data_IF_812069095085
#
_entry.id   IF_812069095085
#
_cell.length_a   1.000
_cell.length_b   1.000
_cell.length_c   1.000
_cell.angle_alpha   90.00
_cell.angle_beta   90.00
_cell.angle_gamma   90.00
#
_symmetry.space_group_name_H-M   'P 1'
#
loop_
_entity.id
_entity.type
_entity.pdbx_description
1 polymer ?
#
# COMPACT_ATOMS: atom_id res chain seq x y z
N UNK A 1 -74.36 -4.07 -3.98
CA UNK A 1 -74.82 -4.97 -3.91
C UNK A 1 -73.72 -5.39 -3.43
N UNK A 2 -73.72 -5.66 -1.64
CA UNK A 2 -72.53 -6.43 -0.78
C UNK A 2 -71.95 -7.76 -1.58
N UNK A 3 -70.82 -8.28 -1.03
CA UNK A 3 -70.71 -9.10 -0.17
C UNK A 3 -68.53 -9.11 0.26
N UNK A 4 -68.09 -9.32 1.52
CA UNK A 4 -67.08 -9.83 1.48
C UNK A 4 -66.57 -10.88 2.01
N UNK A 5 -65.38 -11.08 2.63
CA UNK A 5 -64.71 -12.34 3.37
C UNK A 5 -63.12 -12.89 1.88
N UNK A 6 -62.01 -13.26 2.87
CA UNK A 6 -61.97 -13.77 4.11
C UNK A 6 -60.54 -13.94 4.32
N UNK A 7 -59.92 -12.97 5.52
CA UNK A 7 -59.01 -13.82 6.26
C UNK A 7 -58.45 -15.00 6.38
N UNK A 8 -57.09 -14.96 6.19
CA UNK A 8 -56.47 -16.23 6.80
C UNK A 8 -54.94 -16.25 6.56
N UNK A 9 -54.28 -15.68 7.61
CA UNK A 9 -53.91 -16.53 9.13
C UNK A 9 -52.58 -16.31 8.84
N UNK A 10 -52.08 -16.24 10.26
CA UNK A 10 -50.80 -16.10 10.48
C UNK A 10 -49.61 -16.96 10.36
N UNK A 11 -48.73 -16.71 10.45
CA UNK A 11 -47.89 -17.48 10.85
C UNK A 11 -46.32 -16.71 11.19
N UNK A 12 -46.22 -16.44 12.56
CA UNK A 12 -45.27 -15.87 12.87
C UNK A 12 -43.98 -16.86 12.73
N UNK A 13 -42.92 -16.56 12.07
CA UNK A 13 -41.95 -17.20 12.04
C UNK A 13 -40.66 -16.56 12.80
N UNK A 14 -40.80 -17.49 14.38
CA UNK A 14 -39.80 -17.17 15.56
C UNK A 14 -38.47 -17.08 15.73
N UNK A 15 -37.71 -15.41 15.16
CA UNK A 15 -36.18 -15.43 14.85
C UNK A 15 -35.42 -16.34 16.30
N UNK A 16 -34.41 -17.60 15.90
CA UNK A 16 -33.62 -17.82 16.70
C UNK A 16 -32.92 -16.65 18.30
N UNK A 17 -33.14 -16.25 18.75
CA UNK A 17 -32.42 -15.65 19.48
C UNK A 17 -30.84 -16.05 19.55
N UNK A 18 -29.67 -14.88 19.33
CA UNK A 18 -28.62 -15.35 19.49
C UNK A 18 -27.75 -15.43 21.06
N UNK A 19 -27.20 -16.18 21.30
CA UNK A 19 -27.22 -15.80 22.68
C UNK A 19 -25.37 -15.10 22.73
N UNK A 20 -25.78 -14.05 23.90
CA UNK A 20 -24.90 -13.34 24.47
C UNK A 20 -23.90 -13.99 24.78
N UNK A 21 -22.44 -14.20 24.52
CA UNK A 21 -21.10 -14.72 25.05
C UNK A 21 -20.86 -13.27 25.55
N UNK A 22 -20.88 -13.06 26.74
CA UNK A 22 -19.87 -11.98 27.58
C UNK A 22 -18.94 -13.02 28.25
N UNK A 23 -17.78 -12.25 27.94
CA UNK A 23 -16.84 -12.86 27.92
C UNK A 23 -15.38 -11.79 28.14
N UNK A 24 -15.32 -10.42 29.15
CA UNK A 24 -14.18 -9.79 29.45
C UNK A 24 -13.24 -10.89 29.71
N UNK A 25 -12.39 -11.06 28.83
CA UNK A 25 -10.63 -11.15 29.13
C UNK A 25 -9.92 -10.34 28.78
N UNK A 26 -9.39 -9.31 28.49
CA UNK A 26 -7.78 -8.57 28.50
C UNK A 26 -6.84 -9.84 28.34
N UNK A 27 -5.73 -9.59 27.57
CA UNK A 27 -4.72 -10.00 27.48
C UNK A 27 -3.30 -9.86 28.51
N UNK A 28 -3.09 -9.81 29.49
CA UNK A 28 -2.37 -9.08 30.10
C UNK A 28 -1.32 -9.67 29.64
N UNK A 29 -0.64 -9.16 28.77
CA UNK A 29 1.28 -9.14 28.15
C UNK A 29 2.02 -8.87 29.33
N UNK A 30 2.35 -10.31 29.87
CA UNK A 30 3.55 -10.83 30.75
C UNK A 30 4.85 -10.09 30.33
N UNK A 31 5.47 -9.55 30.63
CA UNK A 31 6.31 -8.98 29.88
C UNK A 31 7.48 -9.78 31.10
N UNK A 32 8.06 -11.05 30.94
CA UNK A 32 9.27 -11.50 31.44
C UNK A 32 10.57 -10.58 31.72
N UNK A 33 10.64 -9.84 32.51
CA UNK A 33 11.79 -9.33 33.32
C UNK A 33 12.99 -10.18 33.80
N UNK A 34 13.57 -10.56 32.83
CA UNK A 34 14.44 -11.57 33.52
C UNK A 34 15.72 -10.49 33.90
N UNK A 35 15.42 -10.26 35.45
CA UNK A 35 16.71 -10.27 36.37
C UNK A 35 17.79 -10.91 36.66
N UNK A 36 19.05 -10.73 35.88
CA UNK A 36 20.18 -11.21 36.22
C UNK A 36 20.99 -10.85 37.26
N UNK A 37 20.43 -11.68 38.53
CA UNK A 37 21.31 -11.75 39.65
C UNK A 37 22.70 -11.71 40.01
N UNK A 38 23.41 -11.52 40.18
CA UNK A 38 25.21 -11.36 40.32
C UNK A 38 24.94 -12.07 41.69
N UNK A 39 25.72 -13.44 42.06
CA UNK A 39 25.76 -14.32 42.98
C UNK A 39 26.92 -14.57 43.32
N UNK A 40 27.56 -14.30 44.06
CA UNK A 40 28.91 -14.02 44.69
C UNK A 40 29.65 -15.42 44.77
N UNK A 41 30.87 -15.38 44.15
CA UNK A 41 31.47 -17.17 44.82
C UNK A 41 30.79 -17.93 45.17
N UNK A 42 31.05 -19.30 44.49
CA UNK A 42 31.17 -20.53 45.37
C UNK A 42 32.15 -21.40 44.61
N UNK A 43 32.93 -22.41 44.92
CA UNK A 43 33.70 -23.02 44.46
C UNK A 43 33.34 -23.78 44.07
N UNK A 44 33.86 -24.77 42.68
CA UNK A 44 33.01 -25.64 41.68
C UNK A 44 33.48 -26.87 42.63
N UNK A 45 32.42 -27.65 43.14
CA UNK A 45 32.86 -28.73 43.36
C UNK A 45 32.06 -29.77 42.19
N UNK A 46 33.08 -30.92 41.21
CA UNK A 46 32.91 -31.56 40.12
C UNK A 46 32.10 -32.22 40.70
N UNK A 47 30.79 -32.39 40.04
CA UNK A 47 29.85 -33.51 40.23
C UNK A 47 30.28 -34.24 38.64
N UNK A 48 30.09 -35.70 38.23
CA UNK A 48 29.89 -36.37 37.29
C UNK A 48 28.84 -36.28 36.73
N UNK A 49 28.87 -35.14 35.75
CA UNK A 49 27.70 -34.73 34.96
C UNK A 49 26.91 -35.86 34.34
N UNK A 50 26.03 -37.09 34.58
CA UNK A 50 25.70 -37.80 33.64
C UNK A 50 24.74 -37.14 32.50
N UNK A 51 25.35 -37.37 31.02
CA UNK A 51 24.99 -36.70 30.06
C UNK A 51 23.84 -37.62 29.63
N UNK A 52 22.72 -37.13 29.42
CA UNK A 52 21.69 -38.22 29.17
C UNK A 52 21.85 -38.49 27.40
N UNK A 53 21.67 -39.48 26.79
CA UNK A 53 21.84 -39.74 25.65
C UNK A 53 20.92 -38.79 24.35
N UNK A 54 19.96 -38.21 24.83
CA UNK A 54 19.54 -37.31 24.49
C UNK A 54 20.20 -35.98 24.15
N UNK A 55 21.18 -35.41 25.31
CA UNK A 55 21.83 -34.13 25.12
C UNK A 55 22.95 -34.39 24.17
N UNK A 56 23.50 -35.44 24.27
CA UNK A 56 24.77 -35.59 23.19
C UNK A 56 24.22 -35.92 22.01
N UNK A 57 23.33 -35.98 21.44
CA UNK A 57 22.43 -36.27 19.57
C UNK A 57 22.43 -34.91 19.50
N UNK A 58 22.08 -34.11 20.80
CA UNK A 58 21.82 -32.48 20.35
C UNK A 58 23.21 -31.28 19.89
N UNK A 59 24.18 -32.02 20.75
CA UNK A 59 25.80 -31.28 20.66
C UNK A 59 25.71 -31.61 19.39
N UNK A 60 25.40 -33.13 19.25
CA UNK A 60 26.30 -33.53 17.73
C UNK A 60 25.86 -32.89 16.34
N UNK A 61 24.43 -32.55 16.56
CA UNK A 61 23.88 -31.82 15.52
C UNK A 61 23.77 -30.65 15.49
N UNK A 62 24.47 -29.76 16.62
CA UNK A 62 24.96 -28.44 16.69
C UNK A 62 26.74 -28.41 15.90
N UNK A 63 27.17 -29.33 16.13
CA UNK A 63 28.61 -29.26 15.53
C UNK A 63 28.72 -29.53 14.36
N UNK A 64 27.76 -30.27 13.81
CA UNK A 64 27.77 -30.57 11.98
C UNK A 64 26.84 -29.11 11.34
N UNK A 65 26.28 -28.88 11.97
CA UNK A 65 25.77 -27.57 11.87
C UNK A 65 26.69 -26.33 10.94
N UNK A 66 27.66 -26.37 12.39
CA UNK A 66 28.71 -25.37 11.84
C UNK A 66 29.40 -26.04 10.69
N UNK A 67 30.01 -27.18 10.88
CA UNK A 67 30.92 -27.72 9.48
C UNK A 67 30.35 -27.90 8.27
N UNK A 68 28.89 -26.92 7.92
CA UNK A 68 28.13 -27.30 6.66
C UNK A 68 27.98 -25.91 6.39
N UNK A 69 29.11 -24.66 7.10
CA UNK A 69 29.43 -23.62 6.19
C UNK A 69 28.10 -22.67 6.36
N UNK A 70 27.38 -23.06 7.13
CA UNK A 70 25.65 -21.89 7.35
C UNK A 70 26.34 -21.00 8.45
N UNK A 71 27.10 -19.94 6.99
CA UNK A 71 27.87 -18.55 7.77
C UNK A 71 26.21 -17.78 8.09
N UNK A 72 26.11 -17.39 9.03
CA UNK A 72 25.15 -16.15 9.96
C UNK A 72 25.35 -15.25 8.24
N UNK A 73 24.46 -15.36 7.80
CA UNK A 73 24.53 -14.42 6.66
C UNK A 73 24.27 -12.76 7.43
N UNK A 74 25.70 -12.42 7.28
CA UNK A 74 25.91 -11.14 6.93
C UNK A 74 24.98 -10.37 6.21
N UNK A 75 24.26 -9.83 6.52
CA UNK A 75 23.54 -8.69 5.69
C UNK A 75 24.98 -7.80 5.89
N UNK A 76 25.57 -8.17 4.33
CA UNK A 76 26.37 -7.32 4.07
C UNK A 76 26.01 -5.42 4.14
N UNK A 77 26.23 -4.90 4.56
CA UNK A 77 25.64 -3.63 4.15
C UNK A 77 26.03 -3.01 3.24
N UNK A 78 26.12 -3.78 1.70
CA UNK A 78 26.31 -3.06 0.66
C UNK A 78 25.52 -3.90 -0.28
N UNK A 79 24.91 -5.16 -0.43
CA UNK A 79 24.22 -5.71 -1.54
C UNK A 79 22.92 -4.51 -2.25
N UNK A 80 22.97 -4.14 -1.49
CA UNK A 80 21.40 -3.33 -2.25
C UNK A 80 19.94 -3.52 -2.30
N UNK A 81 20.10 -5.19 -1.70
CA UNK A 81 18.78 -5.81 -1.44
C UNK A 81 18.37 -5.43 -0.21
N UNK A 82 18.42 -5.06 0.69
CA UNK A 82 17.69 -4.36 1.64
C UNK A 82 17.97 -3.01 1.90
N UNK A 83 16.80 -2.70 2.22
CA UNK A 83 16.18 -0.77 1.93
C UNK A 83 16.32 -1.08 3.52
N UNK A 84 17.37 -0.51 4.40
CA UNK A 84 17.51 -0.35 5.83
C UNK A 84 16.42 0.94 5.90
N UNK A 85 16.63 1.81 5.57
CA UNK A 85 16.06 3.28 5.91
C UNK A 85 14.58 3.29 4.55
N UNK A 86 14.25 4.60 5.23
CA UNK A 86 12.84 5.61 4.29
C UNK A 86 13.57 4.68 2.85
N UNK A 87 12.11 4.33 2.11
CA UNK A 87 12.37 4.59 0.59
C UNK A 87 12.54 6.06 0.08
N UNK A 88 13.52 6.30 -0.87
CA UNK A 88 14.10 7.46 -1.39
C UNK A 88 12.88 7.97 -2.40
N UNK A 89 12.68 9.07 -1.85
CA UNK A 89 11.77 9.93 -2.66
C UNK A 89 12.36 10.51 -4.12
N UNK A 90 12.17 9.82 -5.54
CA UNK A 90 12.84 10.19 -6.97
C UNK A 90 12.53 11.91 -6.65
N UNK A 91 14.23 12.51 -7.07
CA UNK A 91 14.09 13.91 -7.53
C UNK A 91 12.98 13.87 -8.63
N UNK A 92 12.84 15.07 -9.03
CA UNK A 92 11.54 15.98 -9.46
C UNK A 92 12.36 17.06 -10.54
N UNK A 93 12.58 16.88 -11.97
CA UNK A 93 12.86 17.91 -12.41
C UNK A 93 11.89 19.41 -13.24
N UNK A 94 10.66 18.72 -13.85
CA UNK A 94 9.79 18.98 -13.86
C UNK A 94 8.75 19.92 -13.76
N UNK A 95 8.63 20.72 -14.46
CA UNK A 95 7.58 21.90 -13.74
C UNK A 95 6.20 21.10 -13.64
N UNK A 96 6.19 20.18 -12.99
CA UNK A 96 4.80 19.85 -13.23
C UNK A 96 3.84 20.13 -11.63
N UNK A 97 4.41 20.73 -10.43
CA UNK A 97 3.91 20.83 -9.24
C UNK A 97 3.13 21.89 -9.80
N UNK A 98 1.97 21.46 -8.38
CA UNK A 98 1.40 22.97 -8.60
C UNK A 98 1.92 23.97 -7.71
N UNK A 99 2.02 25.12 -8.88
CA UNK A 99 1.97 26.52 -8.67
C UNK A 99 2.43 27.26 -7.18
N UNK A 100 1.31 27.11 -6.15
CA UNK A 100 0.96 27.46 -4.67
C UNK A 100 1.70 26.65 -3.95
N UNK A 101 1.22 25.49 -4.26
CA UNK A 101 2.28 24.65 -2.64
C UNK A 101 3.61 23.89 -3.57
N UNK A 102 4.03 24.39 -4.34
CA UNK A 102 5.34 23.16 -4.26
C UNK A 102 5.19 21.58 -4.40
N UNK A 103 4.24 21.40 -4.77
CA UNK A 103 3.70 19.78 -4.32
C UNK A 103 2.27 19.48 -5.21
N UNK A 104 2.23 18.40 -4.91
CA UNK A 104 0.74 17.70 -5.22
C UNK A 104 0.13 16.76 -3.98
N UNK A 105 -1.41 16.66 -3.92
CA UNK A 105 -2.42 17.03 -2.92
C UNK A 105 -1.89 15.46 -2.65
N UNK A 106 -2.03 14.65 -3.62
CA UNK A 106 -2.34 13.08 -3.82
C UNK A 106 -0.73 12.54 -4.15
N UNK A 107 0.42 12.90 -3.50
CA UNK A 107 1.29 12.38 -3.60
C UNK A 107 1.52 11.59 -2.16
N UNK A 108 2.05 10.39 -2.05
CA UNK A 108 2.51 9.80 -1.20
C UNK A 108 3.89 9.22 -0.95
N UNK A 109 4.16 9.25 0.50
CA UNK A 109 5.40 8.92 0.70
C UNK A 109 5.74 7.59 0.83
N UNK A 110 6.67 6.73 0.52
CA UNK A 110 7.18 5.43 1.43
C UNK A 110 6.10 4.20 0.14
N UNK A 111 6.33 4.93 -1.17
CA UNK A 111 5.97 4.19 -2.40
C UNK A 111 7.64 3.76 -3.25
N UNK A 112 7.49 2.58 -3.20
CA UNK A 112 8.62 2.22 -3.88
C UNK A 112 8.49 2.39 -5.53
N UNK A 113 10.07 2.99 -5.99
CA UNK A 113 9.61 3.67 -7.65
C UNK A 113 10.61 2.66 -7.72
N UNK A 114 10.70 1.81 -8.91
CA UNK A 114 11.19 1.09 -9.65
C UNK A 114 12.44 1.95 -10.38
N UNK A 115 13.29 2.13 -10.54
CA UNK A 115 13.97 3.01 -12.09
C UNK A 115 14.06 2.61 -13.28
N UNK A 116 13.15 2.39 -13.24
CA UNK A 116 13.01 1.83 -15.39
C UNK A 116 13.26 3.40 -16.16
N UNK A 117 13.42 3.30 -17.32
CA UNK A 117 13.88 4.03 -18.44
C UNK A 117 12.46 4.82 -19.14
N UNK A 118 12.75 5.84 -19.56
CA UNK A 118 11.13 6.51 -20.50
C UNK A 118 10.68 5.81 -21.18
N UNK A 119 11.34 4.85 -21.82
CA UNK A 119 10.20 4.38 -22.89
C UNK A 119 9.39 3.32 -21.80
N UNK A 120 9.65 2.61 -20.90
CA UNK A 120 8.99 1.71 -19.74
C UNK A 120 7.99 2.81 -19.02
N UNK A 121 8.59 3.39 -18.84
CA UNK A 121 7.58 5.04 -17.70
C UNK A 121 6.56 5.42 -18.76
N UNK A 122 6.52 5.49 -19.97
CA UNK A 122 5.31 5.80 -20.96
C UNK A 122 4.67 5.05 -21.10
N UNK A 123 4.80 3.49 -21.30
CA UNK A 123 4.13 2.14 -20.97
C UNK A 123 3.03 2.12 -19.86
N UNK A 124 3.94 2.37 -18.64
CA UNK A 124 3.26 2.41 -17.12
C UNK A 124 2.24 3.41 -17.09
N UNK A 125 2.99 4.78 -17.86
CA UNK A 125 1.65 5.79 -17.60
C UNK A 125 0.53 5.43 -18.88
N UNK A 126 0.36 4.75 -19.44
CA UNK A 126 -0.29 4.25 -20.57
C UNK A 126 -1.56 3.17 -19.60
N UNK A 127 -0.80 2.16 -18.78
CA UNK A 127 -1.05 1.17 -18.11
C UNK A 127 -2.13 1.76 -16.46
N UNK A 128 -1.50 2.51 -16.57
CA UNK A 128 -2.06 3.19 -15.27
C UNK A 128 -3.02 4.38 -15.63
N UNK A 129 -3.13 5.03 -16.90
CA UNK A 129 -4.46 5.88 -17.41
C UNK A 129 -5.55 4.91 -17.55
N UNK A 130 -5.85 3.78 -18.11
CA UNK A 130 -6.27 2.60 -17.98
C UNK A 130 -7.07 2.16 -16.29
N UNK A 131 -5.75 1.69 -15.71
CA UNK A 131 -6.19 1.44 -14.19
C UNK A 131 -7.38 2.50 -13.84
N UNK A 132 -6.86 3.85 -13.87
CA UNK A 132 -7.54 5.27 -13.51
C UNK A 132 -8.95 5.94 -14.21
N UNK A 133 -9.44 4.85 -15.35
CA UNK A 133 -10.73 4.93 -16.01
C UNK A 133 -11.67 3.77 -15.24
N UNK A 134 -10.81 2.34 -14.99
CA UNK A 134 -11.87 1.76 -14.15
C UNK A 134 -12.15 2.27 -12.97
N UNK A 135 -11.91 3.56 -12.58
CA UNK A 135 -12.49 4.17 -11.17
C UNK A 135 -14.28 4.43 -11.42
N UNK A 136 -14.13 4.97 -12.66
CA UNK A 136 -15.38 5.05 -12.53
C UNK A 136 -16.85 4.49 -12.17
N UNK A 137 -16.10 2.66 -12.40
CA UNK A 137 -16.90 1.85 -12.00
C UNK A 137 -17.37 1.79 -10.23
N UNK A 138 -16.51 2.28 -9.66
CA UNK A 138 -16.61 2.49 -8.15
C UNK A 138 -17.23 3.91 -7.78
N UNK A 139 -17.64 4.27 -8.43
CA UNK A 139 -18.30 5.96 -8.16
C UNK A 139 -19.53 5.55 -7.64
N UNK A 140 -20.33 5.81 -6.69
CA UNK A 140 -21.80 5.47 -6.39
C UNK A 140 -21.90 3.89 -5.70
N UNK A 141 -20.07 3.56 -5.18
CA UNK A 141 -20.65 2.06 -4.70
C UNK A 141 -20.50 2.01 -3.29
N UNK A 142 -20.54 3.42 -2.88
CA UNK A 142 -19.99 3.89 -1.47
C UNK A 142 -18.18 3.09 -1.04
N UNK A 143 -17.68 3.11 -2.22
CA UNK A 143 -16.06 2.53 -1.93
C UNK A 143 -14.68 3.86 -2.09
N UNK A 144 -15.24 5.07 -0.95
CA UNK A 144 -14.36 5.85 -0.89
C UNK A 144 -12.92 5.48 -0.86
N UNK A 145 -12.89 4.76 0.55
CA UNK A 145 -11.32 4.39 1.01
C UNK A 145 -10.95 4.05 0.07
N UNK A 146 -11.41 3.30 -1.08
CA UNK A 146 -10.35 2.21 -1.85
C UNK A 146 -10.44 3.56 -3.43
N UNK A 147 -11.43 4.13 -3.94
CA UNK A 147 -11.29 5.02 -4.78
C UNK A 147 -10.41 6.04 -4.10
N UNK A 148 -10.01 6.68 -2.77
CA UNK A 148 -9.54 7.44 -2.40
C UNK A 148 -7.34 6.78 -2.43
N UNK A 149 -7.19 5.58 -1.64
CA UNK A 149 -6.35 4.63 -2.04
C UNK A 149 -5.21 4.54 -3.14
N UNK A 150 -6.87 3.79 -3.95
CA UNK A 150 -6.18 3.53 -5.64
C UNK A 150 -5.89 5.01 -6.65
N UNK A 151 -6.58 5.64 -6.12
CA UNK A 151 -6.20 7.64 -7.44
C UNK A 151 -5.04 7.69 -6.80
N UNK A 152 -4.70 8.01 -5.30
CA UNK A 152 -3.32 8.36 -5.14
C UNK A 152 -2.49 7.74 -5.24
N UNK A 153 -2.51 6.81 -5.55
CA UNK A 153 -1.54 5.54 -5.59
C UNK A 153 -0.47 5.64 -7.20
N UNK A 154 -1.78 5.13 -7.86
CA UNK A 154 -1.55 5.77 -9.01
C UNK A 154 -1.18 7.22 -9.78
N UNK A 155 -1.41 7.96 -9.42
CA UNK A 155 -1.38 9.11 -9.42
C UNK A 155 -0.03 9.58 -9.71
N UNK A 156 0.36 9.38 -7.75
CA UNK A 156 1.76 9.44 -7.44
C UNK A 156 2.87 8.61 -8.04
N UNK A 157 2.77 7.44 -8.48
CA UNK A 157 3.79 6.56 -9.40
C UNK A 157 3.49 7.55 -11.07
N UNK A 158 2.00 8.07 -11.75
CA UNK A 158 2.13 8.70 -13.10
C UNK A 158 3.06 10.03 -13.14
N UNK A 159 3.04 10.31 -11.57
CA UNK A 159 3.93 11.64 -11.37
C UNK A 159 5.60 11.76 -11.80
N UNK A 160 5.82 10.83 -11.33
CA UNK A 160 7.49 10.50 -11.05
C UNK A 160 7.49 10.10 -12.78
N UNK A 161 6.58 9.48 -13.49
CA UNK A 161 6.83 8.53 -14.66
C UNK A 161 6.79 9.85 -15.71
N UNK A 162 5.60 10.64 -15.32
CA UNK A 162 6.04 12.38 -16.33
C UNK A 162 7.08 12.78 -16.39
N UNK A 163 7.89 12.90 -15.47
CA UNK A 163 8.76 13.67 -15.33
C UNK A 163 10.00 12.98 -16.04
N UNK A 164 9.82 11.73 -16.17
CA UNK A 164 10.98 10.86 -16.63
C UNK A 164 10.92 11.05 -18.14
N UNK A 165 9.31 10.95 -18.45
CA UNK A 165 8.85 11.25 -20.12
C UNK A 165 9.34 12.28 -20.28
N UNK A 166 9.08 13.33 -19.86
CA UNK A 166 9.46 15.05 -20.42
C UNK A 166 10.84 15.01 -19.89
N UNK A 167 11.55 14.80 -19.54
CA UNK A 167 12.75 14.85 -19.32
C UNK A 167 14.02 14.35 -20.22
N UNK A 168 13.09 12.90 -21.06
CA UNK A 168 13.52 12.43 -21.99
C UNK A 168 13.31 12.84 -23.17
N UNK A 169 12.19 13.90 -23.38
CA UNK A 169 11.65 14.35 -24.99
C UNK A 169 12.22 15.55 -25.06
N UNK A 170 12.01 14.99 -26.84
CA UNK A 170 12.67 16.46 -27.68
C UNK A 170 12.25 17.68 -27.25
N UNK A 171 12.76 18.38 -27.02
CA UNK A 171 12.06 19.68 -26.52
C UNK A 171 10.98 20.37 -27.19
N UNK A 172 10.85 20.61 -28.31
CA UNK A 172 9.11 20.81 -29.00
C UNK A 172 8.01 19.55 -28.52
N UNK A 173 8.63 18.49 -27.56
CA UNK A 173 7.95 17.75 -27.00
C UNK A 173 7.08 18.06 -25.95
N UNK A 174 8.48 18.71 -25.10
CA UNK A 174 8.49 18.70 -23.57
C UNK A 174 7.26 19.65 -23.08
N UNK A 175 6.97 20.94 -23.72
CA UNK A 175 6.33 21.68 -23.35
C UNK A 175 4.49 21.11 -23.63
N UNK A 176 4.55 20.23 -24.47
CA UNK A 176 3.08 19.44 -24.80
C UNK A 176 3.04 18.92 -24.13
N UNK A 177 4.01 18.04 -23.38
CA UNK A 177 3.75 17.33 -22.17
C UNK A 177 3.64 17.82 -20.91
N UNK A 178 4.52 18.39 -20.50
CA UNK A 178 4.55 19.21 -19.01
C UNK A 178 2.68 19.79 -19.20
N UNK A 179 2.35 20.44 -20.31
CA UNK A 179 0.90 21.08 -20.08
C UNK A 179 -0.72 19.63 -20.11
N UNK A 180 0.27 18.51 -20.71
CA UNK A 180 -0.88 17.42 -20.59
C UNK A 180 -0.74 17.21 -18.31
N UNK A 181 0.48 17.09 -18.38
CA UNK A 181 0.86 16.75 -17.13
C UNK A 181 0.00 17.38 -15.93
N UNK A 182 0.61 18.60 -16.42
CA UNK A 182 -0.26 19.31 -15.38
C UNK A 182 -2.15 19.34 -15.40
N UNK A 183 -2.45 19.64 -16.16
CA UNK A 183 -3.66 19.46 -16.37
C UNK A 183 -4.22 18.15 -15.97
N UNK A 184 -3.61 17.35 -15.75
CA UNK A 184 -4.46 15.58 -15.84
C UNK A 184 -4.12 15.59 -13.93
N UNK A 185 -3.10 16.54 -13.83
CA UNK A 185 -2.94 16.57 -11.90
C UNK A 185 -3.83 17.13 -11.11
N UNK A 186 -3.99 18.48 -11.94
CA UNK A 186 -5.03 19.34 -11.53
C UNK A 186 -6.51 18.96 -11.30
N UNK A 187 -7.11 17.91 -12.32
CA UNK A 187 -8.19 17.51 -12.56
C UNK A 187 -8.69 15.86 -11.47
N UNK A 188 -7.00 15.62 -11.35
CA UNK A 188 -6.82 14.63 -10.17
C UNK A 188 -7.02 14.81 -8.66
N UNK A 189 -6.71 16.26 -8.44
CA UNK A 189 -6.90 16.96 -7.07
C UNK A 189 -8.25 17.29 -7.35
N UNK A 190 -8.99 18.02 -8.37
CA UNK A 190 -10.41 17.93 -7.92
C UNK A 190 -11.34 16.47 -7.15
N UNK A 191 -10.53 15.39 -8.54
CA UNK A 191 -11.67 14.17 -8.15
C UNK A 191 -10.93 14.11 -6.61
N UNK A 192 -9.56 13.70 -6.13
CA UNK A 192 -9.27 13.32 -4.86
C UNK A 192 -10.18 14.81 -3.68
N UNK A 193 -10.40 15.75 -3.66
CA UNK A 193 -11.48 16.87 -3.07
C UNK A 193 -12.70 15.93 -3.05
N UNK A 194 -13.20 16.07 -4.31
CA UNK A 194 -14.76 15.56 -4.21
C UNK A 194 -15.14 14.28 -3.64
N UNK A 195 -14.12 13.18 -4.06
CA UNK A 195 -13.77 11.90 -3.17
C UNK A 195 -13.92 11.64 -1.58
N UNK A 196 -13.31 13.25 -0.99
CA UNK A 196 -13.33 12.91 0.20
C UNK A 196 -14.29 13.78 1.04
N UNK A 197 -14.81 14.86 0.18
CA UNK A 197 -16.27 15.29 0.92
C UNK A 197 -17.49 14.33 0.34
N UNK A 198 -17.17 12.92 -0.43
CA UNK A 198 -17.96 11.93 -0.63
C UNK A 198 -19.05 11.99 -1.07
N UNK A 199 -19.14 12.97 -1.92
CA UNK A 199 -20.51 13.65 -3.08
C UNK A 199 -20.09 12.57 -4.25
N UNK A 200 -21.51 11.84 -4.51
CA UNK A 200 -21.38 10.97 -6.12
C UNK A 200 -21.38 12.52 -7.32
N UNK A 201 -22.02 13.35 -7.19
CA UNK A 201 -22.73 14.11 -7.87
C UNK A 201 -20.96 15.16 -8.61
N UNK A 202 -20.92 15.09 -7.43
CA UNK A 202 -19.26 16.37 -7.81
C UNK A 202 -18.36 15.25 -8.17
N UNK A 203 -18.11 14.48 -7.66
CA UNK A 203 -17.12 13.04 -7.60
C UNK A 203 -17.51 12.51 -9.22
N UNK A 204 -18.77 12.12 -9.90
CA UNK A 204 -18.88 11.73 -10.91
C UNK A 204 -18.71 13.03 -12.29
N UNK A 205 -18.73 14.17 -12.00
CA UNK A 205 -18.26 15.35 -13.08
C UNK A 205 -16.80 15.22 -13.07
N UNK A 206 -16.02 15.86 -12.12
CA UNK A 206 -14.82 15.78 -11.90
C UNK A 206 -13.97 14.37 -12.36
N UNK A 207 -15.27 13.53 -12.15
CA UNK A 207 -14.09 12.03 -12.62
C UNK A 207 -14.62 12.30 -14.63
N UNK A 208 -15.57 12.76 -15.00
CA UNK A 208 -15.81 12.84 -16.56
C UNK A 208 -15.00 13.85 -17.14
N UNK A 209 -14.29 15.15 -16.47
CA UNK A 209 -13.06 16.00 -16.66
C UNK A 209 -11.78 15.20 -16.73
N UNK A 210 -11.68 14.33 -15.74
CA UNK A 210 -10.47 13.46 -15.94
C UNK A 210 -10.48 12.32 -16.79
N UNK A 211 -11.68 11.83 -17.32
CA UNK A 211 -11.58 10.67 -17.89
C UNK A 211 -11.31 11.11 -19.33
N UNK A 212 -11.54 12.56 -19.64
CA UNK A 212 -11.33 12.95 -20.86
C UNK A 212 -9.75 13.16 -21.34
N UNK A 213 -8.90 13.68 -20.44
CA UNK A 213 -7.86 14.00 -20.18
C UNK A 213 -7.11 12.48 -20.20
N UNK A 214 -7.32 11.59 -19.17
CA UNK A 214 -6.29 10.11 -19.23
C UNK A 214 -6.95 9.51 -20.73
N UNK A 215 -7.52 9.63 -21.70
CA UNK A 215 -7.77 9.29 -23.00
C UNK A 215 -6.69 10.25 -23.79
N UNK A 216 -6.52 11.29 -23.77
CA UNK A 216 -5.62 11.62 -24.04
C UNK A 216 -4.14 11.30 -23.80
N UNK A 217 -4.29 10.89 -22.55
CA UNK A 217 -2.48 10.14 -22.26
C UNK A 217 -2.15 9.23 -22.66
N UNK A 218 -3.42 7.88 -22.95
CA UNK A 218 -3.15 6.87 -23.46
C UNK A 218 -2.53 6.68 -24.80
N UNK A 219 -3.44 8.04 -25.90
CA UNK A 219 -3.02 8.59 -27.25
C UNK A 219 -1.74 9.17 -26.84
N UNK A 220 -1.52 9.62 -26.33
CA UNK A 220 -0.34 10.16 -25.90
C UNK A 220 1.21 9.40 -26.08
N UNK A 221 0.89 8.21 -25.23
CA UNK A 221 1.64 7.46 -24.54
C UNK A 221 1.92 6.16 -25.58
N UNK A 222 0.85 6.00 -26.51
CA UNK A 222 0.58 4.79 -27.62
C UNK A 222 2.29 4.74 -28.86
#
# INVERSE_FOLDING_TARGET
MATPLSNLGGASQILPTRPTLRGDSKPQSRWLTVTMSASKNREPKCYPVQVSRRASVSIAMASLLQQLGIGSSQAEEGNGLWLTGPLPVPAVTSEIANKETGTRSFLRNGIYMANIGPQMSAYRLKHYAFDLLALGDLIGQDAWSYLMKYLCLRSTVMYYDFDKVISAAPEEQKQPLTDLAIRLFDSVEKLEEAAKKRSDTMTQACYADTEAILKEVIIRMA
#
